data_IF_849062997641
#
_entry.id   IF_849062997641
#
_cell.length_a   1.000
_cell.length_b   1.000
_cell.length_c   1.000
_cell.angle_alpha   90.00
_cell.angle_beta   90.00
_cell.angle_gamma   90.00
#
_symmetry.space_group_name_H-M   'P 1'
#
loop_
_entity.id
_entity.type
_entity.pdbx_description
1 polymer ?
#
# COMPACT_ATOMS: atom_id res chain seq x y z
N UNK A 1 28.98 54.27 -5.94
CA UNK A 1 27.96 53.75 -7.07
C UNK A 1 28.18 52.02 -6.74
N UNK A 2 27.46 51.21 -6.05
CA UNK A 2 27.42 50.13 -5.68
C UNK A 2 26.43 48.95 -6.91
N UNK A 3 26.77 48.35 -7.86
CA UNK A 3 26.01 47.76 -8.83
C UNK A 3 25.54 46.51 -7.67
N UNK A 4 24.22 46.52 -7.65
CA UNK A 4 23.64 44.90 -7.06
C UNK A 4 23.85 43.92 -8.06
N UNK A 5 24.08 42.78 -7.85
CA UNK A 5 24.01 41.51 -8.74
C UNK A 5 22.58 40.93 -9.00
N UNK A 6 22.11 41.06 -10.23
CA UNK A 6 21.02 40.50 -10.64
C UNK A 6 20.91 38.90 -10.32
N UNK A 7 20.18 38.57 -8.75
CA UNK A 7 19.78 37.36 -8.55
C UNK A 7 19.08 36.33 -9.36
N UNK A 8 19.66 35.79 -10.50
CA UNK A 8 18.86 34.77 -11.64
C UNK A 8 17.83 33.86 -10.55
N UNK A 9 16.43 34.44 -10.49
CA UNK A 9 15.33 33.81 -10.14
C UNK A 9 15.49 32.15 -10.45
N UNK A 10 15.58 31.32 -8.97
CA UNK A 10 15.78 29.63 -9.07
C UNK A 10 14.43 29.17 -9.90
N UNK A 11 14.38 28.97 -11.06
CA UNK A 11 13.08 28.40 -11.84
C UNK A 11 11.96 27.90 -10.87
N UNK A 12 10.37 28.37 -10.38
CA UNK A 12 9.84 27.83 -9.49
C UNK A 12 9.32 26.85 -9.80
N UNK A 13 9.86 25.54 -9.18
CA UNK A 13 9.55 23.85 -9.07
C UNK A 13 7.84 23.93 -9.00
N UNK A 14 6.57 24.75 -8.83
CA UNK A 14 5.09 24.81 -9.08
C UNK A 14 5.31 25.05 -10.48
N UNK A 15 5.84 25.60 -11.68
CA UNK A 15 5.60 26.15 -13.17
C UNK A 15 6.01 24.52 -14.05
N UNK A 16 7.16 24.03 -13.81
CA UNK A 16 7.80 22.73 -14.65
C UNK A 16 6.10 21.70 -14.68
N UNK A 17 5.62 21.55 -13.91
CA UNK A 17 4.21 20.07 -14.10
C UNK A 17 3.23 21.19 -15.15
N UNK A 18 2.69 22.37 -14.85
CA UNK A 18 1.86 23.33 -15.55
C UNK A 18 2.68 23.49 -17.04
N UNK A 19 4.11 23.67 -17.17
CA UNK A 19 4.60 24.08 -18.77
C UNK A 19 4.57 22.49 -19.23
N UNK A 20 4.67 21.49 -18.76
CA UNK A 20 4.58 20.73 -19.31
C UNK A 20 3.38 19.96 -19.92
N UNK A 21 2.25 20.44 -18.92
CA UNK A 21 0.68 19.97 -19.04
C UNK A 21 0.27 20.92 -20.24
N UNK A 22 0.81 22.55 -20.07
CA UNK A 22 0.66 22.90 -21.29
C UNK A 22 1.34 22.75 -22.84
N UNK A 23 2.34 21.90 -22.68
CA UNK A 23 2.70 21.91 -23.65
C UNK A 23 1.77 20.65 -24.63
N UNK A 24 1.81 19.55 -23.77
CA UNK A 24 1.16 18.73 -23.68
C UNK A 24 -0.50 19.13 -24.64
N UNK A 25 -0.80 19.96 -23.98
CA UNK A 25 -2.31 20.19 -24.54
C UNK A 25 -2.25 21.19 -26.16
N UNK A 26 -1.21 22.05 -26.04
CA UNK A 26 -0.88 22.85 -27.21
C UNK A 26 -0.81 21.59 -28.34
N UNK A 27 0.13 20.86 -28.10
CA UNK A 27 0.30 19.97 -29.03
C UNK A 27 -0.96 19.06 -29.47
N UNK A 28 -2.18 18.75 -28.54
CA UNK A 28 -3.02 18.03 -28.45
C UNK A 28 -3.82 19.05 -29.60
N UNK A 29 -4.34 20.23 -29.48
CA UNK A 29 -5.24 20.80 -30.08
C UNK A 29 -4.28 21.60 -31.90
N UNK A 30 -2.95 21.21 -31.66
CA UNK A 30 -2.01 20.96 -33.28
C UNK A 30 -2.77 19.86 -33.97
N UNK A 31 -2.28 18.53 -33.18
CA UNK A 31 -2.70 17.39 -34.08
C UNK A 31 -4.32 17.16 -34.45
N UNK A 32 -5.12 18.09 -33.36
CA UNK A 32 -6.61 18.45 -33.92
C UNK A 32 -6.84 18.84 -35.09
N UNK A 33 -6.08 20.08 -35.42
CA UNK A 33 -5.87 21.13 -36.44
C UNK A 33 -5.48 20.80 -37.64
N UNK A 34 -4.76 19.54 -37.31
CA UNK A 34 -3.97 18.90 -38.50
C UNK A 34 -4.92 17.41 -39.23
N UNK A 35 -5.83 17.00 -38.25
CA UNK A 35 -6.88 15.97 -38.57
C UNK A 35 -5.63 14.61 -38.24
N UNK A 36 -4.82 14.70 -36.99
CA UNK A 36 -4.23 13.63 -36.55
C UNK A 36 -5.13 12.87 -35.30
N UNK A 37 -6.10 12.56 -35.20
CA UNK A 37 -6.88 12.44 -34.60
C UNK A 37 -6.74 10.48 -33.23
N UNK A 38 -5.71 10.51 -34.12
CA UNK A 38 -4.57 9.24 -32.87
C UNK A 38 -3.90 9.75 -32.41
N UNK A 39 -2.96 11.04 -32.58
CA UNK A 39 -1.84 11.62 -32.07
C UNK A 39 -2.47 12.09 -30.51
N UNK A 40 -3.45 13.05 -31.25
CA UNK A 40 -4.22 13.69 -30.13
C UNK A 40 -5.10 13.25 -29.33
N UNK A 41 -5.18 11.70 -29.89
CA UNK A 41 -6.27 10.94 -28.43
C UNK A 41 -4.66 10.22 -27.62
N UNK A 42 -3.54 9.92 -27.90
CA UNK A 42 -2.61 9.69 -26.69
C UNK A 42 -1.77 10.99 -25.88
N UNK A 43 -1.58 12.30 -26.73
CA UNK A 43 -2.03 13.51 -26.03
C UNK A 43 -2.22 13.64 -25.07
N UNK A 44 -3.50 13.44 -25.52
CA UNK A 44 -5.23 13.83 -24.33
C UNK A 44 -4.43 12.49 -23.14
N UNK A 45 -4.20 11.52 -23.49
CA UNK A 45 -3.65 10.55 -22.77
C UNK A 45 -3.10 10.92 -21.32
N UNK A 46 -1.82 11.22 -22.36
CA UNK A 46 -0.60 11.83 -21.22
C UNK A 46 -1.02 13.06 -20.23
N UNK A 47 -2.06 13.72 -20.84
CA UNK A 47 -2.87 14.66 -20.23
C UNK A 47 -3.16 14.08 -18.36
N UNK A 48 -4.23 13.26 -19.11
CA UNK A 48 -5.17 12.32 -17.70
C UNK A 48 -3.97 11.55 -17.01
N UNK A 49 -3.10 10.88 -17.32
CA UNK A 49 -2.12 10.38 -16.91
C UNK A 49 -1.31 11.05 -15.99
N UNK A 50 -1.02 12.72 -16.46
CA UNK A 50 -0.36 13.51 -15.44
C UNK A 50 -1.05 13.80 -14.51
N UNK A 51 -2.82 14.35 -14.58
CA UNK A 51 -3.24 14.29 -13.67
C UNK A 51 -3.72 13.57 -12.43
N UNK A 52 -2.92 13.68 -10.95
CA UNK A 52 -3.35 12.80 -9.73
C UNK A 52 -4.64 12.79 -9.38
N UNK A 53 -5.44 11.60 -9.20
CA UNK A 53 -6.52 11.51 -8.99
C UNK A 53 -7.11 11.82 -7.39
N UNK A 54 -7.92 12.83 -7.25
CA UNK A 54 -8.50 13.44 -6.01
C UNK A 54 -8.55 12.67 -4.99
N UNK A 55 -9.10 11.43 -4.79
CA UNK A 55 -9.23 10.66 -3.50
C UNK A 55 -7.43 9.82 -3.12
N UNK A 56 -6.25 10.18 -3.74
CA UNK A 56 -5.48 9.25 -3.83
C UNK A 56 -4.51 9.96 -2.95
N UNK A 57 -4.52 8.46 -1.88
CA UNK A 57 -3.88 9.35 -0.33
C UNK A 57 -4.71 9.46 0.50
N UNK A 58 -6.29 10.06 0.04
CA UNK A 58 -7.36 10.65 1.24
C UNK A 58 -7.88 8.92 2.25
N UNK A 59 -7.92 7.96 1.46
CA UNK A 59 -8.02 6.77 1.91
C UNK A 59 -7.20 5.78 3.24
N UNK A 60 -5.98 5.87 2.87
CA UNK A 60 -5.44 5.86 3.65
C UNK A 60 -5.09 7.15 4.46
N UNK A 61 -5.63 8.34 4.84
CA UNK A 61 -5.39 9.24 5.76
C UNK A 61 -6.55 8.63 6.64
N UNK A 62 -7.72 8.52 5.71
CA UNK A 62 -8.77 8.21 6.92
C UNK A 62 -8.88 7.15 7.84
N UNK A 63 -8.45 6.18 6.97
CA UNK A 63 -7.82 4.54 7.66
C UNK A 63 -6.48 4.74 8.76
N UNK A 64 -5.57 5.01 8.30
CA UNK A 64 -4.86 5.63 9.85
C UNK A 64 -5.11 5.41 11.08
N UNK A 65 -6.25 6.81 11.21
CA UNK A 65 -6.64 7.08 12.84
C UNK A 65 -7.55 5.67 13.01
N UNK A 66 -8.44 5.74 12.56
CA UNK A 66 -9.45 4.07 12.54
C UNK A 66 -8.45 3.08 13.22
N UNK A 67 -7.09 2.90 12.35
CA UNK A 67 -6.69 2.05 12.57
C UNK A 67 -5.74 1.76 14.33
N UNK A 68 -5.57 3.40 14.08
CA UNK A 68 -4.90 3.00 15.28
C UNK A 68 -5.67 2.71 16.61
N UNK A 69 -6.73 3.77 16.82
CA UNK A 69 -7.76 3.41 17.98
C UNK A 69 -8.27 2.00 17.83
N UNK A 70 -8.45 1.59 16.94
CA UNK A 70 -9.21 0.35 16.89
C UNK A 70 -8.37 -0.79 17.19
N UNK A 71 -7.11 -0.56 16.61
CA UNK A 71 -5.62 -1.39 17.28
C UNK A 71 -4.98 -1.26 19.11
N UNK A 72 -5.36 -0.06 19.09
CA UNK A 72 -4.80 0.01 20.86
C UNK A 72 -5.69 -0.39 21.43
N UNK A 73 -7.00 -0.89 21.12
CA UNK A 73 -8.23 -1.34 21.70
C UNK A 73 -8.40 -3.01 21.48
N UNK A 74 -7.74 -3.35 20.32
CA UNK A 74 -7.54 -4.76 20.00
C UNK A 74 -6.22 -5.39 20.84
N UNK A 75 -5.42 -4.78 20.98
CA UNK A 75 -4.06 -4.99 22.02
C UNK A 75 -4.72 -5.08 23.35
N UNK A 76 -5.52 -3.73 24.00
CA UNK A 76 -5.52 -4.25 25.44
C UNK A 76 -6.85 -5.15 25.82
N UNK A 77 -7.61 -5.24 24.98
CA UNK A 77 -8.74 -6.67 24.92
C UNK A 77 -7.79 -7.97 24.73
N UNK A 78 -6.85 -7.88 24.37
CA UNK A 78 -6.40 -9.82 23.92
C UNK A 78 -5.54 -10.07 25.01
N UNK A 79 -5.91 -11.31 25.80
CA UNK A 79 -5.96 -11.77 27.03
C UNK A 79 -4.43 -12.00 26.92
N UNK A 80 -4.07 -12.74 26.25
CA UNK A 80 -2.49 -13.36 26.55
C UNK A 80 -1.71 -12.53 26.38
N UNK A 81 -0.43 -12.48 26.99
CA UNK A 81 0.50 -11.96 26.79
C UNK A 81 1.34 -12.32 25.33
N UNK A 82 1.09 -13.45 25.03
CA UNK A 82 1.68 -13.64 23.33
C UNK A 82 1.00 -13.25 22.49
N UNK A 83 -0.72 -13.13 22.37
CA UNK A 83 -1.23 -13.06 21.97
C UNK A 83 -1.55 -11.20 21.63
N UNK A 84 -1.38 -10.29 22.55
CA UNK A 84 -0.88 -9.22 22.86
C UNK A 84 0.15 -8.71 21.92
N UNK A 85 1.45 -9.61 22.10
CA UNK A 85 2.81 -8.70 21.23
C UNK A 85 2.28 -9.12 19.77
N UNK A 86 1.84 -10.30 19.20
CA UNK A 86 1.38 -10.59 17.98
C UNK A 86 0.27 -9.27 16.91
N UNK A 87 -0.47 -9.29 18.16
CA UNK A 87 -1.75 -7.98 17.68
C UNK A 87 -0.64 -6.77 17.83
N UNK A 88 0.30 -6.58 18.71
CA UNK A 88 0.97 -5.12 18.97
C UNK A 88 1.60 -4.69 17.31
N UNK A 89 2.33 -5.68 16.92
CA UNK A 89 2.97 -6.08 15.67
C UNK A 89 2.23 -5.73 14.43
N UNK A 90 1.29 -6.22 14.70
CA UNK A 90 0.21 -6.64 13.65
C UNK A 90 -0.31 -5.02 13.50
N UNK A 91 -0.63 -4.15 14.44
CA UNK A 91 -1.14 -2.74 14.47
C UNK A 91 -0.06 -1.98 14.30
N UNK A 92 1.32 -2.15 14.60
CA UNK A 92 2.34 -1.25 14.83
C UNK A 92 2.56 -1.19 12.96
N UNK A 93 2.98 -2.25 12.20
CA UNK A 93 2.81 -2.59 10.68
C UNK A 93 1.86 -1.96 10.14
N UNK A 94 0.57 -2.16 10.20
CA UNK A 94 -0.69 -1.44 9.74
C UNK A 94 -0.73 0.37 9.67
N UNK A 95 -0.26 0.96 11.17
CA UNK A 95 0.19 2.43 11.14
C UNK A 95 0.98 2.27 10.12
N UNK A 96 2.03 1.87 10.20
CA UNK A 96 3.51 2.30 9.40
C UNK A 96 2.79 2.35 8.05
N UNK A 97 2.01 1.27 7.81
CA UNK A 97 1.64 1.16 5.96
C UNK A 97 0.58 2.33 5.95
N UNK A 98 -0.39 2.16 6.31
CA UNK A 98 -1.76 3.38 6.14
C UNK A 98 -0.86 4.94 6.27
N UNK A 99 -0.23 5.39 7.27
CA UNK A 99 0.30 6.54 8.21
C UNK A 99 1.72 6.65 7.05
N UNK A 100 2.35 6.12 5.88
CA UNK A 100 3.56 6.81 5.28
C UNK A 100 2.54 6.80 4.18
N UNK A 101 1.67 5.92 3.78
CA UNK A 101 0.95 5.79 2.30
C UNK A 101 0.67 7.41 2.30
N UNK A 102 -0.46 7.54 3.36
CA UNK A 102 -1.12 8.86 3.42
C UNK A 102 -0.20 10.04 3.53
N UNK A 103 0.87 9.83 4.02
CA UNK A 103 1.97 11.29 3.50
C UNK A 103 3.04 11.09 2.50
N UNK A 104 3.08 10.06 1.92
CA UNK A 104 4.04 9.79 0.68
C UNK A 104 2.87 10.60 -0.28
N UNK A 105 1.54 9.89 -0.49
CA UNK A 105 0.37 10.74 -1.34
C UNK A 105 0.00 11.91 -1.21
N UNK A 106 -0.33 12.37 -0.08
CA UNK A 106 -0.67 13.66 0.58
C UNK A 106 -0.16 15.23 0.16
N UNK A 107 1.45 14.80 0.83
CA UNK A 107 2.72 15.52 0.91
C UNK A 107 2.73 16.26 -0.32
N UNK A 108 3.74 17.51 -0.74
CA UNK A 108 4.34 17.80 -1.54
C UNK A 108 5.40 18.07 -1.41
N UNK A 109 6.50 16.69 -1.91
CA UNK A 109 7.67 16.42 -1.10
C UNK A 109 8.79 17.04 -2.35
N UNK A 110 10.12 17.78 -1.66
CA UNK A 110 11.06 17.65 -2.66
C UNK A 110 11.54 16.38 -3.34
N UNK A 111 12.02 15.99 -4.13
CA UNK A 111 12.34 14.93 -5.02
C UNK A 111 13.22 13.90 -3.85
N UNK A 112 14.08 14.53 -3.38
CA UNK A 112 15.31 13.43 -2.90
C UNK A 112 13.82 12.64 -1.46
N UNK A 113 12.71 13.44 -0.94
CA UNK A 113 11.85 12.75 0.00
C UNK A 113 10.65 12.29 -0.34
N UNK A 114 10.43 12.67 -1.46
CA UNK A 114 9.61 12.15 -2.57
C UNK A 114 10.02 10.95 -3.14
N UNK A 115 10.93 10.48 -3.04
CA UNK A 115 11.85 9.42 -3.65
C UNK A 115 11.99 8.03 -2.33
N UNK A 116 12.38 8.99 -1.28
CA UNK A 116 12.37 8.26 -0.06
C UNK A 116 11.18 7.68 0.76
N UNK A 117 9.99 8.54 0.84
CA UNK A 117 8.60 8.08 1.02
C UNK A 117 7.91 7.05 0.59
N UNK A 118 8.28 7.27 -1.35
CA UNK A 118 7.79 6.05 -2.04
C UNK A 118 8.66 4.66 -1.32
N UNK A 119 9.91 4.88 -1.33
CA UNK A 119 10.64 3.40 -0.80
C UNK A 119 10.05 3.05 0.46
N UNK A 120 9.40 3.65 1.59
CA UNK A 120 9.12 3.03 2.72
C UNK A 120 7.55 2.94 2.64
N UNK A 121 6.97 3.37 1.68
CA UNK A 121 5.48 3.08 0.98
C UNK A 121 5.23 1.45 0.88
N UNK A 122 6.57 1.27 -0.30
CA UNK A 122 6.47 -0.46 -0.86
C UNK A 122 6.88 -0.86 -0.31
N UNK A 123 8.11 -0.83 0.73
CA UNK A 123 8.63 -1.60 1.43
C UNK A 123 7.66 -1.67 2.74
N UNK A 124 6.77 -1.18 3.04
CA UNK A 124 5.87 -1.27 4.57
C UNK A 124 4.92 -2.70 4.14
N UNK A 125 4.69 -2.79 2.75
CA UNK A 125 3.96 -4.14 1.74
C UNK A 125 4.44 -5.52 2.75
N UNK A 126 5.70 -5.63 2.19
CA UNK A 126 6.65 -6.35 3.61
C UNK A 126 6.31 -6.75 5.01
N UNK A 127 6.59 -5.83 5.63
CA UNK A 127 5.72 -5.41 7.09
C UNK A 127 4.35 -5.77 7.12
N UNK A 128 3.47 -5.00 6.59
CA UNK A 128 2.27 -5.33 6.85
C UNK A 128 2.16 -6.46 6.69
N UNK A 129 2.57 -7.88 5.62
CA UNK A 129 2.55 -9.21 5.46
C UNK A 129 2.79 -10.01 6.65
N UNK A 130 4.18 -9.71 7.26
CA UNK A 130 4.97 -9.91 8.20
C UNK A 130 4.06 -10.05 9.82
N UNK A 131 3.54 -8.63 9.66
CA UNK A 131 2.39 -7.98 10.83
C UNK A 131 1.14 -8.86 10.96
N UNK A 132 0.70 -8.91 9.94
CA UNK A 132 -0.53 -10.06 10.16
C UNK A 132 -0.26 -11.54 10.33
N UNK A 133 0.67 -11.96 9.63
CA UNK A 133 0.77 -13.48 10.44
C UNK A 133 1.63 -13.50 11.92
N UNK A 134 2.05 -12.46 12.19
CA UNK A 134 2.83 -12.08 13.58
C UNK A 134 1.53 -12.35 14.87
N UNK A 135 0.07 -11.70 14.42
CA UNK A 135 -0.97 -11.51 14.99
C UNK A 135 -1.26 -13.19 15.03
N UNK A 136 -1.39 -14.14 13.85
CA UNK A 136 -1.81 -14.50 13.18
C UNK A 136 -1.27 -16.32 14.34
N UNK A 137 -0.42 -16.11 13.80
CA UNK A 137 0.63 -16.86 14.76
C UNK A 137 1.00 -17.32 16.07
N UNK A 138 0.98 -15.72 16.57
CA UNK A 138 1.13 -16.05 18.02
C UNK A 138 -0.45 -16.20 18.86
N UNK A 139 -1.25 -16.45 17.76
CA UNK A 139 -2.47 -16.74 18.64
C UNK A 139 -2.96 -17.64 18.42
N UNK A 140 -2.60 -18.18 17.08
CA UNK A 140 -3.55 -19.91 16.34
C UNK A 140 -2.07 -21.32 16.51
N UNK A 141 -1.20 -20.47 16.64
CA UNK A 141 -0.68 -21.60 16.54
C UNK A 141 0.04 -22.32 17.47
N UNK A 142 0.84 -23.63 17.36
CA UNK A 142 1.78 -24.41 18.70
C UNK A 142 2.96 -22.89 18.78
N UNK A 143 3.71 -23.07 19.86
CA UNK A 143 5.14 -21.91 19.65
C UNK A 143 6.00 -22.95 18.61
N UNK A 144 6.30 -24.03 18.91
CA UNK A 144 7.49 -24.32 17.05
C UNK A 144 6.76 -23.89 15.65
N UNK A 145 5.31 -24.18 15.42
CA UNK A 145 4.81 -23.58 14.31
C UNK A 145 5.00 -22.49 14.30
N UNK A 146 4.48 -21.56 15.07
CA UNK A 146 4.42 -20.28 15.24
C UNK A 146 6.44 -19.61 14.91
N UNK A 147 6.90 -20.06 15.21
CA UNK A 147 8.29 -19.68 15.46
C UNK A 147 9.33 -19.70 14.00
N UNK A 148 8.89 -20.73 13.42
CA UNK A 148 8.95 -21.39 12.14
C UNK A 148 8.52 -20.12 11.14
N UNK A 149 7.12 -20.01 11.46
CA UNK A 149 6.45 -19.13 10.39
C UNK A 149 6.99 -18.28 10.29
N UNK A 150 6.71 -17.37 11.81
CA UNK A 150 7.44 -16.09 11.93
C UNK A 150 9.21 -15.79 11.58
N UNK A 151 9.96 -16.59 11.09
CA UNK A 151 11.53 -16.86 10.88
C UNK A 151 11.05 -16.60 9.70
N UNK A 152 10.34 -17.23 8.83
CA UNK A 152 10.12 -17.14 7.47
C UNK A 152 9.71 -15.56 7.11
N UNK A 153 8.69 -15.47 7.40
CA UNK A 153 7.79 -13.81 7.10
C UNK A 153 8.87 -12.91 7.81
N UNK A 154 9.51 -12.70 8.37
CA UNK A 154 10.44 -11.64 9.08
C UNK A 154 11.76 -11.59 8.27
N UNK A 155 12.26 -12.95 8.00
CA UNK A 155 13.22 -13.04 7.02
C UNK A 155 12.86 -12.30 5.71
N UNK A 156 11.65 -13.05 5.42
CA UNK A 156 11.34 -12.37 3.96
C UNK A 156 11.28 -10.75 4.10
N UNK A 157 10.75 -10.77 5.10
CA UNK A 157 10.35 -9.17 4.77
C UNK A 157 11.52 -8.21 5.31
N UNK A 158 12.33 -8.49 5.80
CA UNK A 158 13.31 -7.73 5.88
C UNK A 158 14.01 -7.59 4.32
N UNK A 159 14.30 -9.00 4.00
CA UNK A 159 14.61 -9.66 2.68
C UNK A 159 14.14 -8.26 1.65
N UNK A 160 12.81 -7.97 1.72
CA UNK A 160 12.12 -7.27 0.61
C UNK A 160 12.20 -5.94 1.09
N UNK A 161 12.51 -5.27 2.08
CA UNK A 161 12.90 -3.80 2.72
C UNK A 161 14.20 -3.66 2.40
N UNK A 162 14.81 -4.48 2.07
CA UNK A 162 16.19 -4.19 1.61
C UNK A 162 16.16 -3.77 0.20
N UNK A 163 15.55 -4.87 -0.31
CA UNK A 163 15.60 -5.07 -2.39
C UNK A 163 14.71 -3.97 -2.07
N UNK A 164 13.65 -2.90 -1.79
CA UNK A 164 13.57 -1.83 -2.07
C UNK A 164 13.82 -0.34 -1.48
N UNK A 165 14.51 -0.73 -0.75
CA UNK A 165 15.68 0.02 -0.20
C UNK A 165 16.83 0.23 -1.39
N UNK A 166 17.28 -0.75 -1.78
CA UNK A 166 18.16 -0.55 -2.64
C UNK A 166 17.91 -0.79 -4.01
N UNK A 167 17.03 -1.11 -4.40
CA UNK A 167 16.24 -0.95 -5.64
C UNK A 167 15.22 -0.43 -5.64
N UNK A 168 14.95 0.57 -5.61
CA UNK A 168 13.85 1.76 -5.76
C UNK A 168 13.15 1.53 -7.30
N UNK A 169 13.93 1.64 -8.43
CA UNK A 169 13.06 1.59 -9.50
C UNK A 169 12.57 -0.11 -10.17
N UNK A 170 12.93 -0.96 -9.06
CA UNK A 170 12.50 -2.48 -9.63
C UNK A 170 11.12 -2.77 -9.99
N UNK A 171 10.94 -2.75 -10.90
CA UNK A 171 9.35 -2.49 -12.09
C UNK A 171 8.22 -3.78 -10.93
N UNK A 172 6.99 -2.82 -11.08
CA UNK A 172 6.07 -3.11 -10.28
C UNK A 172 5.75 -5.03 -10.67
N UNK A 173 5.75 -5.60 -11.97
CA UNK A 173 5.69 -6.85 -12.11
C UNK A 173 6.31 -7.32 -11.29
N UNK A 174 7.45 -7.03 -11.14
CA UNK A 174 8.43 -7.97 -10.15
C UNK A 174 8.26 -8.09 -8.62
N UNK A 175 7.61 -6.86 -8.04
CA UNK A 175 7.45 -6.85 -6.55
C UNK A 175 6.15 -7.57 -6.39
N UNK A 176 4.96 -7.56 -6.70
CA UNK A 176 3.54 -7.52 -7.00
C UNK A 176 3.70 -9.30 -6.49
N UNK A 177 3.92 -9.98 -7.28
CA UNK A 177 4.06 -11.34 -7.39
C UNK A 177 4.51 -12.13 -6.42
N UNK A 178 5.76 -11.02 -5.61
CA UNK A 178 6.23 -11.90 -4.44
C UNK A 178 5.54 -11.13 -3.05
N UNK A 179 4.89 -10.30 -2.98
CA UNK A 179 3.92 -9.61 -2.93
C UNK A 179 2.71 -10.94 -2.35
N UNK A 180 2.01 -11.18 -3.41
CA UNK A 180 1.21 -12.71 -3.68
C UNK A 180 1.98 -13.73 -3.14
N UNK A 181 2.79 -14.37 -3.60
CA UNK A 181 3.37 -15.03 -2.87
C UNK A 181 3.42 -15.21 -1.49
N UNK A 182 4.41 -14.31 -0.80
CA UNK A 182 4.80 -14.36 0.33
C UNK A 182 3.11 -13.94 1.31
N UNK A 183 1.83 -13.61 0.83
CA UNK A 183 0.87 -13.50 1.52
C UNK A 183 -0.11 -14.75 1.47
N UNK A 184 0.37 -15.46 0.57
CA UNK A 184 -0.56 -16.75 0.29
C UNK A 184 0.64 -18.39 1.19
N UNK A 185 1.54 -17.91 1.85
CA UNK A 185 1.75 -19.03 3.26
C UNK A 185 1.26 -19.72 3.97
N UNK A 186 0.13 -18.40 4.43
CA UNK A 186 -0.91 -19.25 5.01
C UNK A 186 -1.47 -20.46 4.34
N UNK A 187 -1.34 -21.05 3.61
CA UNK A 187 -1.92 -22.12 3.12
C UNK A 187 -1.01 -23.58 3.60
N UNK A 188 -0.74 -23.31 3.74
CA UNK A 188 0.76 -24.17 4.83
C UNK A 188 0.20 -24.17 6.08
N UNK A 189 -0.66 -23.70 6.68
CA UNK A 189 -1.51 -23.82 8.19
C UNK A 189 -2.79 -23.65 7.80
N UNK A 190 -3.48 -23.73 6.86
CA UNK A 190 -5.01 -23.74 7.26
C UNK A 190 -5.10 -25.04 7.91
N UNK A 191 -5.06 -26.36 8.17
CA UNK A 191 -5.33 -26.88 9.31
C UNK A 191 -4.93 -26.51 10.74
N UNK A 192 -3.83 -26.05 11.54
CA UNK A 192 -4.15 -25.46 12.22
C UNK A 192 -4.34 -24.25 12.21
N UNK A 193 -4.68 -23.81 11.75
CA UNK A 193 -5.70 -22.00 11.50
C UNK A 193 -7.23 -22.39 11.70
N UNK A 194 -7.72 -23.60 11.24
CA UNK A 194 -8.81 -23.97 11.14
C UNK A 194 -9.38 -24.62 12.54
N UNK A 195 -8.54 -25.56 12.86
CA UNK A 195 -8.61 -26.10 14.60
C UNK A 195 -8.27 -25.39 15.82
N UNK A 196 -8.02 -24.56 15.56
CA UNK A 196 -7.84 -23.15 16.76
C UNK A 196 -8.32 -21.99 16.29
N UNK A 197 -8.98 -21.65 15.51
CA UNK A 197 -9.60 -19.97 14.50
C UNK A 197 -11.07 -20.83 14.75
N UNK A 198 -11.09 -21.77 13.98
CA UNK A 198 -12.69 -22.12 13.51
C UNK A 198 -12.82 -21.33 12.13
N UNK A 199 -14.22 -22.10 11.82
CA UNK A 199 -14.38 -21.52 9.93
C UNK A 199 -14.52 -20.08 9.46
N UNK A 200 -15.15 -19.31 10.53
CA UNK A 200 -15.21 -17.80 10.35
C UNK A 200 -14.09 -17.56 10.18
N UNK A 201 -13.01 -17.46 11.09
CA UNK A 201 -11.55 -16.52 11.32
C UNK A 201 -11.20 -17.21 10.09
N UNK A 202 -11.06 -18.62 9.75
CA UNK A 202 -10.25 -19.22 8.23
C UNK A 202 -10.84 -18.59 7.33
N UNK A 203 -12.12 -18.39 7.08
CA UNK A 203 -13.05 -17.34 5.72
C UNK A 203 -12.30 -16.34 5.76
N UNK A 204 -12.36 -15.63 7.04
CA UNK A 204 -11.75 -13.74 6.58
C UNK A 204 -10.56 -13.81 6.65
N UNK A 205 -9.63 -15.22 6.89
CA UNK A 205 -8.10 -15.07 6.84
C UNK A 205 -8.45 -14.95 4.85
N UNK A 206 -8.99 -16.00 4.28
CA UNK A 206 -8.86 -16.50 3.08
C UNK A 206 -9.69 -15.30 2.26
N UNK A 207 -11.09 -14.75 2.48
CA UNK A 207 -11.09 -13.55 2.07
C UNK A 207 -10.20 -12.48 2.10
N UNK A 208 -9.57 -11.98 3.15
CA UNK A 208 -8.09 -11.02 3.17
C UNK A 208 -7.54 -11.32 1.92
N UNK A 209 -6.80 -12.63 2.01
CA UNK A 209 -5.66 -12.75 0.86
C UNK A 209 -6.55 -12.75 -0.73
N UNK A 210 -7.80 -13.44 -0.54
CA UNK A 210 -8.32 -13.19 -2.33
C UNK A 210 -8.37 -11.27 -2.40
N UNK A 211 -8.55 -10.75 -1.44
CA UNK A 211 -9.26 -9.34 -1.62
C UNK A 211 -7.63 -8.71 -2.19
N UNK A 212 -6.84 -9.23 -1.42
CA UNK A 212 -5.17 -8.20 -1.53
C UNK A 212 -4.93 -9.18 -2.79
N UNK A 213 -4.89 -10.23 -2.96
CA UNK A 213 -4.95 -10.76 -4.66
C UNK A 213 -5.03 -9.82 -5.46
N UNK A 214 -6.66 -10.05 -5.51
CA UNK A 214 -6.78 -9.25 -6.76
C UNK A 214 -6.45 -7.05 -6.23
N UNK A 215 -6.24 -6.91 -5.64
CA UNK A 215 -6.00 -6.02 -5.39
C UNK A 215 -4.39 -5.97 -6.55
N UNK A 216 -3.90 -6.70 -5.68
CA UNK A 216 -2.56 -6.70 -6.90
C UNK A 216 -2.52 -6.52 -7.95
N UNK A 217 -3.66 -7.81 -8.37
CA UNK A 217 -3.57 -7.68 -10.18
C UNK A 217 -4.15 -6.60 -10.48
N UNK A 218 -5.15 -5.45 -10.09
CA UNK A 218 -5.58 -4.65 -10.63
C UNK A 218 -4.02 -3.38 -10.75
N UNK A 219 -3.53 -3.53 -9.72
CA UNK A 219 -2.17 -2.88 -9.40
C UNK A 219 -1.20 -3.36 -10.73
N UNK A 220 -0.67 -4.30 -11.13
CA UNK A 220 -0.17 -4.80 -11.70
C UNK A 220 -0.28 -4.17 -13.61
N UNK A 221 -1.99 -4.67 -13.65
CA UNK A 221 -2.16 -4.73 -14.82
C UNK A 221 -2.85 -2.99 -15.33
N UNK A 222 -2.52 -2.12 -14.08
CA UNK A 222 -3.18 -1.16 -14.39
C UNK A 222 -5.07 -0.54 -14.67
N UNK A 223 -5.36 -2.04 -14.64
CA UNK A 223 -7.20 -1.84 -14.97
C UNK A 223 -7.64 -2.71 -14.24
N UNK A 224 -8.93 -2.14 -13.62
CA UNK A 224 -9.67 -1.23 -14.93
C UNK A 224 -9.74 0.45 -13.93
N UNK A 225 -9.34 1.45 -14.97
CA UNK A 225 -9.26 2.58 -14.23
C UNK A 225 -11.17 3.50 -14.60
N UNK A 226 -11.78 3.32 -14.08
CA UNK A 226 -13.44 3.95 -14.26
C UNK A 226 -13.21 5.02 -14.36
N UNK A 227 -12.79 5.93 -13.19
CA UNK A 227 -12.58 7.38 -13.29
C UNK A 227 -11.08 8.32 -12.83
N UNK A 228 -10.77 8.23 -13.90
CA UNK A 228 -8.83 8.34 -13.77
C UNK A 228 -8.98 9.30 -12.62
N UNK A 229 -9.45 10.97 -12.88
CA UNK A 229 -9.44 12.04 -12.16
C UNK A 229 -10.12 11.69 -10.34
N UNK A 230 -10.76 10.78 -9.86
CA UNK A 230 -11.13 10.40 -8.88
C UNK A 230 -10.78 9.10 -8.16
N UNK A 231 -11.02 8.38 -8.78
CA UNK A 231 -11.29 6.63 -8.44
C UNK A 231 -10.56 6.20 -9.53
N UNK A 232 -9.62 5.84 -9.76
CA UNK A 232 -8.30 5.44 -10.77
C UNK A 232 -8.09 4.12 -10.31
N UNK A 233 -7.34 3.14 -10.92
CA UNK A 233 -7.06 1.74 -10.70
C UNK A 233 -6.31 1.45 -9.16
N UNK A 234 -5.44 2.77 -9.12
CA UNK A 234 -4.68 2.73 -7.90
C UNK A 234 -5.52 2.76 -6.51
N UNK A 235 -6.69 3.84 -6.91
CA UNK A 235 -7.50 3.90 -5.78
C UNK A 235 -8.37 2.21 -5.26
N UNK A 236 -8.90 1.77 -6.59
CA UNK A 236 -9.18 0.49 -6.97
C UNK A 236 -8.22 -0.61 -5.94
N UNK A 237 -7.13 -0.45 -5.87
CA UNK A 237 -6.11 -1.48 -5.27
C UNK A 237 -5.72 -0.67 -3.89
N UNK A 238 -6.18 0.37 -2.91
CA UNK A 238 -5.89 1.47 -2.36
C UNK A 238 -7.68 0.63 -1.23
N UNK A 239 -8.59 1.09 -1.99
CA UNK A 239 -9.95 0.26 -1.25
C UNK A 239 -9.49 -1.17 -1.07
N UNK A 240 -9.05 -2.14 -2.01
CA UNK A 240 -9.13 -3.85 -1.90
C UNK A 240 -8.11 -4.10 -1.02
N UNK A 241 -7.07 -3.23 -0.87
CA UNK A 241 -5.85 -3.48 0.51
C UNK A 241 -6.90 -3.30 1.91
N UNK A 242 -7.73 -2.01 2.16
CA UNK A 242 -8.70 -1.38 3.02
C UNK A 242 -9.35 -2.95 3.19
N UNK A 243 -10.04 -3.37 2.71
CA UNK A 243 -11.28 -4.40 2.63
C UNK A 243 -10.58 -5.92 2.82
N UNK A 244 -9.76 -5.62 2.45
CA UNK A 244 -8.67 -7.00 3.04
C UNK A 244 -8.35 -6.75 4.44
N UNK A 245 -7.59 -6.02 4.89
CA UNK A 245 -7.07 -5.89 6.13
C UNK A 245 -8.30 -5.54 6.79
N UNK A 246 -9.36 -5.05 6.84
CA UNK A 246 -10.67 -4.74 7.18
C UNK A 246 -11.14 -6.39 8.16
N UNK A 247 -10.85 -7.01 7.10
CA UNK A 247 -11.26 -8.65 7.01
C UNK A 247 -10.37 -9.27 7.96
N UNK A 248 -8.75 -9.49 7.78
CA UNK A 248 -7.90 -9.68 8.79
C UNK A 248 -8.25 -8.80 9.96
N UNK A 249 -8.64 -7.61 10.29
CA UNK A 249 -8.79 -6.98 11.63
C UNK A 249 -9.73 -7.85 12.02
N UNK A 250 -11.18 -7.62 11.46
CA UNK A 250 -12.09 -8.61 12.03
C UNK A 250 -11.55 -9.98 12.90
N UNK A 251 -11.29 -11.06 11.84
CA UNK A 251 -10.65 -12.45 12.48
C UNK A 251 -9.39 -11.92 13.62
N UNK A 252 -8.68 -10.86 13.88
CA UNK A 252 -7.85 -11.16 14.74
C UNK A 252 -8.62 -10.43 15.84
N UNK A 253 -9.61 -9.35 15.55
CA UNK A 253 -10.63 -8.74 16.62
C UNK A 253 -11.32 -9.99 17.26
N UNK A 254 -12.17 -11.37 16.25
CA UNK A 254 -12.45 -12.25 17.26
C UNK A 254 -11.58 -12.63 17.75
N UNK A 255 -10.81 -13.37 17.36
CA UNK A 255 -9.74 -13.86 18.28
C UNK A 255 -9.31 -13.54 19.44
N UNK A 256 -9.01 -12.17 19.55
CA UNK A 256 -9.01 -11.25 20.70
C UNK A 256 -9.84 -11.25 21.97
N UNK A 257 -11.13 -11.29 21.27
CA UNK A 257 -12.46 -11.35 22.08
C UNK A 257 -12.88 -12.69 22.28
N UNK A 258 -11.78 -13.70 22.49
CA UNK A 258 -12.30 -15.09 22.68
C UNK A 258 -12.44 -15.68 24.26
N UNK A 259 -12.83 -15.59 24.81
CA UNK A 259 -12.85 -16.26 26.70
C UNK A 259 -11.44 -16.92 26.51
#
# INVERSE_FOLDING_TARGET
>A
MISRPTRRSEPNPTAAPAEGMRSHAEATVEDLRDGRFGDALDNAGHIVDAVKPHLRGWLHAGTFPLVLLSGLALVAATPTQRGRIGMAIFVATACLLFGTSALYHRGRWRPGAHKLLKRLDHANIFLIIAGTYSAFALTLLPPGQARTLLAIMWIAALGGVLFKVFWVSAPRWLSTPIYIALGWVAVFYIEPFYAAGGALVLALIILGGVLYTLGGVVYALRRPDPWPRWFGFHEIFHSLTIAAFAAHFVAAAILALRP
#
